data_IF_548018359193
#
_entry.id   IF_548018359193
#
_cell.length_a   1.000
_cell.length_b   1.000
_cell.length_c   1.000
_cell.angle_alpha   90.00
_cell.angle_beta   90.00
_cell.angle_gamma   90.00
#
_symmetry.space_group_name_H-M   'P 1'
#
loop_
_entity.id
_entity.type
_entity.pdbx_description
1 polymer ?
#
# COMPACT_ATOMS: atom_id res chain seq x y z
N UNK A 1 7.65 10.46 -6.58
CA UNK A 1 6.70 10.35 -6.54
C UNK A 1 5.40 11.46 -6.09
N UNK A 2 4.40 11.54 -6.88
CA UNK A 2 3.31 12.49 -5.77
C UNK A 2 2.43 11.66 -5.08
N UNK A 3 2.64 11.73 -3.47
CA UNK A 3 1.76 10.57 -2.84
C UNK A 3 1.04 11.04 -1.93
N UNK A 4 0.40 12.28 -2.36
CA UNK A 4 -0.66 13.13 -1.49
C UNK A 4 -1.84 12.70 -1.63
N UNK A 5 -1.88 11.68 -2.00
CA UNK A 5 -3.78 11.20 -1.84
C UNK A 5 -3.30 9.24 -1.19
N UNK A 6 -2.48 9.01 -1.11
CA UNK A 6 -2.06 7.95 0.42
C UNK A 6 -2.03 8.06 1.74
N UNK A 7 -2.28 6.97 2.00
CA UNK A 7 -2.38 7.02 3.89
C UNK A 7 -2.10 5.77 4.65
N UNK A 8 -0.97 5.43 5.03
CA UNK A 8 -0.50 4.07 5.64
C UNK A 8 -1.33 4.49 6.69
N UNK A 9 -2.12 3.22 7.13
CA UNK A 9 -2.50 3.11 8.77
C UNK A 9 -2.00 1.79 8.97
N UNK A 10 -1.08 2.15 10.83
CA UNK A 10 -0.82 0.30 11.47
C UNK A 10 -1.21 0.17 11.72
N UNK A 11 -1.40 -1.30 11.86
CA UNK A 11 -2.33 -2.13 12.54
C UNK A 11 -1.66 -3.30 13.21
N UNK A 12 -1.11 -3.22 14.51
CA UNK A 12 -0.80 -4.15 15.22
C UNK A 12 -1.93 -5.20 15.99
N UNK A 13 -1.79 -6.41 15.89
CA UNK A 13 -2.57 -7.48 16.33
C UNK A 13 -1.42 -8.81 16.82
N UNK A 14 -1.26 -9.01 17.73
CA UNK A 14 -0.63 -10.28 18.55
C UNK A 14 0.16 -10.92 17.26
N UNK A 15 1.18 -10.97 16.56
CA UNK A 15 2.42 -11.17 15.96
C UNK A 15 1.95 -11.48 14.38
N UNK A 16 1.22 -10.38 14.20
CA UNK A 16 1.03 -10.18 12.48
C UNK A 16 0.97 -8.76 12.20
N UNK A 17 2.18 -7.71 11.72
CA UNK A 17 2.18 -6.41 11.56
C UNK A 17 1.32 -6.36 10.48
N UNK A 18 0.46 -5.35 10.29
CA UNK A 18 -0.58 -5.49 8.84
C UNK A 18 -0.64 -4.02 8.78
N UNK A 19 -0.41 -3.61 7.39
CA UNK A 19 -0.42 -2.15 6.93
C UNK A 19 -1.73 -2.27 6.15
N UNK A 20 -2.15 -1.37 6.45
CA UNK A 20 -3.54 -0.66 5.47
C UNK A 20 -2.98 0.86 4.38
N UNK A 21 -2.66 0.40 3.27
CA UNK A 21 -2.70 1.83 2.49
C UNK A 21 -3.77 2.19 2.16
N UNK A 22 -4.50 3.13 2.30
CA UNK A 22 -5.27 3.60 1.39
C UNK A 22 -5.87 4.72 0.57
N UNK A 23 -6.02 4.74 -0.35
CA UNK A 23 -6.15 6.06 -1.67
C UNK A 23 -7.30 6.72 -1.90
N UNK A 24 -7.04 8.01 -1.35
CA UNK A 24 -8.10 8.77 -0.77
C UNK A 24 -8.70 9.60 -2.19
N UNK A 25 -7.87 9.93 -3.01
CA UNK A 25 -8.29 10.49 -4.37
C UNK A 25 -9.12 9.45 -5.01
N UNK A 26 -10.02 9.55 -6.65
CA UNK A 26 -10.52 9.07 -7.53
C UNK A 26 -9.62 8.07 -8.47
N UNK A 27 -9.79 6.91 -8.86
CA UNK A 27 -10.36 6.17 -8.10
C UNK A 27 -10.13 5.68 -6.23
N UNK A 28 -10.95 5.73 -5.61
CA UNK A 28 -10.81 5.64 -4.12
C UNK A 28 -10.59 3.97 -4.00
N UNK A 29 -9.24 3.45 -3.40
CA UNK A 29 -8.90 2.02 -2.72
C UNK A 29 -8.50 1.49 -1.41
N UNK A 30 -8.49 0.49 -0.84
CA UNK A 30 -7.90 0.05 -0.18
C UNK A 30 -6.80 -1.14 -0.42
N UNK A 31 -5.61 -1.03 0.04
CA UNK A 31 -4.59 -2.40 0.11
C UNK A 31 -3.93 -2.62 1.80
N UNK A 32 -3.98 -4.05 1.88
CA UNK A 32 -3.68 -4.91 3.22
C UNK A 32 -2.22 -5.16 2.79
N UNK A 33 -1.47 -4.92 2.94
CA UNK A 33 0.04 -5.02 2.73
C UNK A 33 0.80 -5.65 4.12
N UNK A 34 1.85 -7.12 3.90
CA UNK A 34 2.58 -7.25 4.85
C UNK A 34 4.08 -7.17 4.59
N UNK A 35 4.75 -7.03 5.36
CA UNK A 35 6.35 -6.99 4.66
C UNK A 35 6.17 -7.76 4.36
N UNK A 36 7.52 -7.60 3.01
CA UNK A 36 8.30 -8.85 1.83
C UNK A 36 9.45 -9.63 2.96
N UNK A 37 9.47 -10.54 3.85
CA UNK A 37 10.06 -11.51 4.58
C UNK A 37 11.95 -11.55 3.42
N UNK A 38 11.24 -11.94 2.16
CA UNK A 38 12.57 -12.59 1.31
C UNK A 38 13.35 -11.15 0.59
N UNK A 39 13.03 -10.29 1.05
CA UNK A 39 13.38 -8.60 0.31
C UNK A 39 14.48 -8.62 1.09
N UNK A 40 15.76 -7.91 0.46
CA UNK A 40 17.01 -7.73 1.61
C UNK A 40 16.64 -6.83 2.43
N UNK A 41 15.45 -5.78 2.80
CA UNK A 41 15.70 -4.97 3.88
C UNK A 41 13.98 -5.47 4.58
N UNK A 42 14.00 -6.77 4.69
CA UNK A 42 13.05 -7.34 5.06
C UNK A 42 11.20 -6.57 5.15
N UNK A 43 11.22 -6.19 4.36
CA UNK A 43 10.42 -5.26 3.81
C UNK A 43 9.84 -5.14 2.59
N UNK A 44 10.54 -4.77 1.73
CA UNK A 44 10.26 -4.38 0.44
C UNK A 44 8.88 -3.54 -0.17
N UNK A 45 8.58 -3.93 -1.42
CA UNK A 45 7.56 -3.10 -1.40
C UNK A 45 6.27 -3.81 -1.04
N UNK A 46 5.99 -4.47 0.45
CA UNK A 46 5.04 -5.17 0.94
C UNK A 46 4.30 -6.24 -0.02
N UNK A 47 4.11 -7.25 0.37
CA UNK A 47 3.19 -8.36 -0.27
C UNK A 47 1.62 -7.89 -0.03
N UNK A 48 1.06 -7.81 -1.37
CA UNK A 48 -0.58 -7.27 -1.31
C UNK A 48 -1.53 -9.05 -0.56
N UNK A 49 -1.56 -8.80 0.62
CA UNK A 49 -2.45 -9.65 1.07
C UNK A 49 -4.33 -9.31 0.73
N UNK A 50 -4.52 -8.12 0.27
CA UNK A 50 -6.20 -7.85 -0.42
C UNK A 50 -6.13 -6.00 -0.49
N UNK A 51 -7.01 -6.54 -2.11
CA UNK A 51 -7.47 -5.06 -2.49
C UNK A 51 -8.86 -4.94 -2.30
N UNK A 52 -8.94 -3.42 -1.90
CA UNK A 52 -10.87 -3.59 -1.25
C UNK A 52 -10.80 -2.29 -2.67
N UNK A 53 -12.04 -2.53 -3.72
CA UNK A 53 -11.88 -1.50 -4.54
C UNK A 53 -13.89 -1.32 -4.56
N UNK A 54 -14.53 -0.44 -4.86
CA UNK A 54 -15.21 0.05 -4.70
C UNK A 54 -16.25 -0.79 -6.42
N UNK A 55 -16.99 -1.25 -6.23
CA UNK A 55 -18.03 -2.03 -6.98
C UNK A 55 -18.26 -1.30 -8.07
N UNK A 56 -17.50 -1.12 -9.54
CA UNK A 56 -17.83 -0.30 -10.58
C UNK A 56 -18.75 -0.91 -11.76
N UNK A 57 -19.94 -0.36 -12.03
CA UNK A 57 -20.68 -0.88 -13.41
C UNK A 57 -20.24 -1.02 -14.19
N UNK A 58 -19.24 -0.32 -14.69
CA UNK A 58 -18.39 -0.45 -16.00
C UNK A 58 -17.28 -1.51 -16.04
N UNK A 59 -17.00 -2.09 -14.68
CA UNK A 59 -15.53 -2.98 -14.49
C UNK A 59 -14.39 -2.94 -15.02
N UNK A 60 -14.05 -1.53 -15.14
CA UNK A 60 -13.07 -0.48 -15.52
C UNK A 60 -12.11 -0.68 -14.35
N UNK A 61 -11.57 -2.04 -14.47
CA UNK A 61 -10.35 -1.96 -13.08
C UNK A 61 -9.14 -2.23 -13.48
N UNK A 62 -8.81 -2.02 -14.45
CA UNK A 62 -7.70 -1.55 -15.17
C UNK A 62 -6.75 -0.05 -14.80
N UNK A 63 -7.72 0.91 -14.29
CA UNK A 63 -7.37 2.07 -13.67
C UNK A 63 -6.67 2.03 -12.56
N UNK A 64 -7.19 0.88 -11.57
CA UNK A 64 -5.96 0.80 -10.55
C UNK A 64 -4.62 -0.06 -10.67
N UNK A 65 -4.37 -0.44 -11.38
CA UNK A 65 -3.05 -1.13 -12.09
C UNK A 65 -1.64 -0.30 -11.82
N UNK A 66 -2.01 1.23 -12.21
CA UNK A 66 -1.08 2.10 -12.06
C UNK A 66 -0.41 2.52 -10.30
N UNK A 67 -1.96 2.70 -10.38
CA UNK A 67 -2.25 3.33 -8.23
C UNK A 67 -1.68 1.81 -7.29
N UNK A 68 -1.72 0.49 -7.97
CA UNK A 68 -1.27 -0.18 -7.15
C UNK A 68 0.57 -0.46 -7.13
N UNK A 69 1.07 0.04 -8.01
CA UNK A 69 2.38 -0.01 -8.21
C UNK A 69 2.62 1.64 -7.17
N UNK A 70 2.18 2.28 -7.23
CA UNK A 70 2.16 3.61 -6.35
C UNK A 70 2.21 3.38 -5.12
N UNK A 71 1.32 2.60 -5.01
CA UNK A 71 0.70 2.31 -3.30
C UNK A 71 1.99 1.26 -2.81
N UNK A 72 2.26 0.33 -3.87
CA UNK A 72 3.64 -0.46 -2.86
C UNK A 72 4.91 0.64 -2.83
N UNK A 73 5.28 1.35 -3.60
CA UNK A 73 5.94 2.27 -3.62
C UNK A 73 6.11 3.09 -2.78
N UNK A 74 4.83 4.07 -1.97
CA UNK A 74 4.46 4.56 -1.32
C UNK A 74 4.64 3.87 0.67
N UNK A 75 4.22 2.44 0.17
CA UNK A 75 4.36 1.68 1.72
C UNK A 75 6.33 1.66 1.51
N UNK A 76 6.83 1.38 0.70
CA UNK A 76 8.42 1.30 1.04
C UNK A 76 9.20 2.21 1.22
N UNK A 77 8.83 3.87 0.93
CA UNK A 77 9.42 4.98 1.36
C UNK A 77 8.83 5.04 2.69
N UNK A 78 7.51 4.72 3.07
CA UNK A 78 6.99 5.48 3.81
C UNK A 78 7.66 4.10 5.51
N UNK A 79 8.38 3.07 4.95
CA UNK A 79 9.24 2.66 5.99
C UNK A 79 10.79 3.03 6.04
N UNK A 80 10.92 3.47 4.89
CA UNK A 80 12.19 3.67 4.98
C UNK A 80 12.47 5.29 6.54
N UNK A 81 11.58 5.75 7.40
CA UNK A 81 12.39 6.76 8.31
C UNK A 81 12.66 7.91 7.64
N UNK A 82 13.02 9.00 7.95
CA UNK A 82 13.56 9.81 7.83
C UNK A 82 15.45 9.40 7.80
N UNK A 83 15.79 9.85 6.78
CA UNK A 83 17.34 9.41 7.12
C UNK A 83 18.12 9.58 8.27
N UNK A 84 18.49 9.12 9.11
CA UNK A 84 19.09 9.61 10.39
C UNK A 84 20.24 10.45 10.17
N UNK A 85 20.39 11.74 9.98
CA UNK A 85 20.85 12.91 9.85
C UNK A 85 22.20 13.07 11.23
#
# INVERSE_FOLDING_TARGET
MNFSHFVRIDRGRRGLERHYVVHTGDPKFTLELTPDAEAPDQIGGGVIKRLCVPNSWAGDYGRYGKLLAAAQEFFAESNRGPARR
#
